data_IF_072781546919
#
_entry.id   IF_072781546919
#
_cell.length_a   1.000
_cell.length_b   1.000
_cell.length_c   1.000
_cell.angle_alpha   90.00
_cell.angle_beta   90.00
_cell.angle_gamma   90.00
#
_symmetry.space_group_name_H-M   'P 1'
#
loop_
_entity.id
_entity.type
_entity.pdbx_description
1 polymer ?
#
# COMPACT_ATOMS: atom_id res chain seq x y z
N UNK A 1 -1.83 9.00 -5.27
CA UNK A 1 -1.61 10.23 -4.55
C UNK A 1 -1.35 9.66 -3.33
N UNK A 2 0.13 9.24 -2.68
CA UNK A 2 0.42 8.47 -1.67
C UNK A 2 0.24 9.50 -0.75
N UNK A 3 -0.52 9.49 -0.21
CA UNK A 3 -1.07 10.47 1.17
C UNK A 3 -0.21 9.93 2.51
N UNK A 4 1.09 9.68 2.78
CA UNK A 4 1.35 8.89 4.30
C UNK A 4 0.38 10.04 5.28
N UNK A 5 -0.17 9.31 5.80
CA UNK A 5 -0.87 9.69 7.14
C UNK A 5 -0.36 8.68 8.04
N UNK A 6 1.07 9.07 8.79
CA UNK A 6 1.88 8.35 10.10
C UNK A 6 1.70 9.60 11.31
N UNK A 7 0.55 9.66 12.17
CA UNK A 7 0.39 10.33 13.60
C UNK A 7 0.35 9.77 14.39
N UNK A 8 1.63 9.41 14.83
CA UNK A 8 2.07 8.54 16.20
C UNK A 8 1.71 9.43 17.58
N UNK A 9 0.79 9.02 18.15
CA UNK A 9 0.91 10.37 19.90
C UNK A 9 1.91 10.13 20.65
N UNK A 10 3.11 10.97 20.01
CA UNK A 10 4.39 11.48 20.50
C UNK A 10 5.54 11.76 19.86
N UNK A 11 5.06 13.62 19.82
CA UNK A 11 6.52 14.53 19.39
C UNK A 11 7.39 14.11 18.69
N UNK A 12 7.24 12.89 17.44
CA UNK A 12 8.36 12.85 16.38
C UNK A 12 8.02 13.16 15.16
N UNK A 13 8.52 14.78 15.13
CA UNK A 13 8.35 15.52 13.84
C UNK A 13 9.18 15.42 12.57
N UNK A 14 8.60 14.77 11.95
CA UNK A 14 9.09 13.83 10.59
C UNK A 14 9.51 15.11 9.96
N UNK A 15 10.77 15.85 9.91
CA UNK A 15 10.97 17.19 9.19
C UNK A 15 11.69 16.66 7.96
N UNK A 16 11.16 16.09 6.59
CA UNK A 16 11.58 16.76 5.19
C UNK A 16 12.54 17.67 5.28
N UNK A 17 13.48 17.87 5.49
CA UNK A 17 14.37 18.82 4.91
C UNK A 17 14.66 19.05 3.80
N UNK A 18 13.92 20.44 3.08
CA UNK A 18 13.93 21.14 1.73
C UNK A 18 15.20 20.97 1.21
N UNK A 19 16.43 20.53 1.53
CA UNK A 19 17.67 20.14 1.30
C UNK A 19 18.61 19.19 0.52
N UNK A 20 18.32 18.09 0.65
CA UNK A 20 18.58 16.80 0.30
C UNK A 20 17.88 16.29 -0.63
N UNK A 21 18.75 16.14 -2.25
CA UNK A 21 18.14 15.41 -3.00
C UNK A 21 18.08 13.78 -2.25
N UNK A 22 16.76 13.03 -2.76
CA UNK A 22 16.01 12.01 -1.88
C UNK A 22 17.59 11.30 -2.02
N UNK A 23 18.62 10.82 -2.65
CA UNK A 23 19.27 9.60 -1.84
C UNK A 23 21.07 10.72 -2.38
N UNK A 24 21.41 10.60 -1.23
CA UNK A 24 22.85 10.91 -0.48
C UNK A 24 23.19 10.38 0.09
N UNK A 25 23.40 8.90 0.31
CA UNK A 25 24.70 8.30 1.07
C UNK A 25 25.89 9.14 0.53
N UNK A 26 26.37 9.49 1.95
CA UNK A 26 27.86 10.23 1.88
C UNK A 26 28.77 9.06 1.52
N UNK A 27 29.41 8.97 0.02
CA UNK A 27 30.57 7.85 -0.14
C UNK A 27 29.69 7.36 -1.25
N UNK A 28 28.82 7.60 -1.63
CA UNK A 28 28.03 6.44 -2.79
C UNK A 28 27.73 7.44 -4.28
N UNK A 29 28.94 7.16 -5.44
CA UNK A 29 27.90 7.87 -6.23
C UNK A 29 26.94 7.66 -6.75
N UNK A 30 26.15 8.81 -7.39
CA UNK A 30 25.06 9.25 -7.50
C UNK A 30 24.48 8.19 -8.08
N UNK A 31 23.63 7.28 -7.95
CA UNK A 31 22.96 6.09 -8.73
C UNK A 31 22.43 6.94 -9.62
N UNK A 32 22.54 6.06 -11.61
CA UNK A 32 22.86 6.61 -12.19
C UNK A 32 21.01 6.88 -12.60
N UNK A 33 20.27 7.71 -12.18
CA UNK A 33 18.92 7.85 -12.61
C UNK A 33 18.72 7.49 -14.08
N UNK A 34 18.89 5.86 -14.07
CA UNK A 34 18.56 5.07 -15.40
C UNK A 34 17.69 4.13 -14.43
N UNK A 35 17.45 4.16 -13.45
CA UNK A 35 16.72 2.43 -13.43
C UNK A 35 14.98 2.97 -13.23
N UNK A 36 14.52 1.58 -14.15
CA UNK A 36 12.84 1.16 -14.05
C UNK A 36 12.40 2.03 -12.53
N UNK A 37 10.97 2.42 -12.66
CA UNK A 37 10.56 2.85 -11.50
C UNK A 37 10.61 1.80 -10.54
N UNK A 38 10.47 0.61 -10.95
CA UNK A 38 10.15 -0.47 -9.77
C UNK A 38 11.55 -0.92 -9.03
N UNK A 39 12.85 -0.44 -9.79
CA UNK A 39 13.95 -0.27 -9.14
C UNK A 39 14.29 0.83 -8.37
N UNK A 40 13.90 2.01 -8.97
CA UNK A 40 13.39 3.05 -7.78
C UNK A 40 12.86 3.19 -6.35
N UNK A 41 11.52 2.11 -7.13
CA UNK A 41 10.80 1.96 -5.70
C UNK A 41 11.75 0.96 -4.74
N UNK A 42 11.90 0.08 -4.56
CA UNK A 42 12.94 -1.23 -4.44
C UNK A 42 14.24 -0.63 -3.49
N UNK A 43 14.89 0.81 -3.70
CA UNK A 43 15.78 1.59 -3.12
C UNK A 43 15.46 2.41 -2.28
N UNK A 44 13.85 2.84 -2.20
CA UNK A 44 13.52 3.54 -1.42
C UNK A 44 12.83 3.01 -0.43
N UNK A 45 12.29 1.58 -0.85
CA UNK A 45 11.88 0.78 0.48
C UNK A 45 12.90 0.09 1.13
N UNK A 46 14.02 -0.08 0.74
CA UNK A 46 14.88 -0.43 1.72
C UNK A 46 15.79 0.16 2.23
N UNK A 47 15.91 1.85 1.93
CA UNK A 47 16.20 2.43 2.66
C UNK A 47 15.10 3.23 3.75
N UNK A 48 14.31 3.34 3.76
CA UNK A 48 13.16 3.83 4.37
C UNK A 48 13.38 2.33 5.76
N UNK A 49 13.06 1.26 5.58
CA UNK A 49 13.49 0.08 6.43
C UNK A 49 14.82 0.28 7.32
N UNK A 50 15.54 0.60 6.39
CA UNK A 50 16.75 0.58 7.07
C UNK A 50 17.10 1.84 8.08
N UNK A 51 16.13 2.99 7.42
CA UNK A 51 16.05 4.26 8.56
C UNK A 51 14.99 3.83 9.87
N UNK A 52 14.22 3.13 9.91
CA UNK A 52 13.17 2.71 10.60
C UNK A 52 13.93 1.81 11.38
N UNK A 53 15.06 0.62 11.24
CA UNK A 53 15.62 0.21 12.23
C UNK A 53 16.88 0.79 12.85
N UNK A 54 17.10 1.75 12.39
CA UNK A 54 18.32 2.60 13.20
C UNK A 54 17.51 3.28 13.91
N UNK A 55 16.64 4.04 13.64
CA UNK A 55 16.06 5.18 14.45
C UNK A 55 15.09 5.18 15.63
N UNK A 56 14.35 4.06 15.10
CA UNK A 56 12.94 3.59 16.07
C UNK A 56 13.39 2.05 17.14
N UNK A 57 13.12 2.38 18.39
CA UNK A 57 14.22 1.23 19.09
C UNK A 57 13.26 0.15 19.01
N UNK A 58 14.01 -1.19 19.64
CA UNK A 58 13.72 -2.55 19.20
C UNK A 58 12.41 -3.24 19.61
N UNK A 59 12.19 -2.19 20.96
CA UNK A 59 11.06 -2.75 22.00
C UNK A 59 9.52 -1.81 20.97
N UNK A 60 9.83 -1.33 20.56
CA UNK A 60 8.58 -0.50 19.83
C UNK A 60 7.98 -1.48 18.70
N UNK A 61 6.82 -1.77 18.64
CA UNK A 61 5.99 -2.68 17.83
C UNK A 61 5.76 -1.68 16.44
N UNK A 62 6.87 -2.76 15.51
CA UNK A 62 7.17 -1.94 13.83
C UNK A 62 5.78 -2.84 13.11
N UNK A 63 4.88 -1.73 12.67
CA UNK A 63 3.81 -2.09 11.66
C UNK A 63 4.42 -1.77 9.64
N UNK A 64 4.34 -2.43 9.33
CA UNK A 64 4.20 -2.21 7.68
C UNK A 64 3.16 -2.74 6.69
N UNK A 65 2.01 -1.41 6.48
CA UNK A 65 0.77 -2.07 5.87
C UNK A 65 1.44 -2.85 4.35
N UNK A 66 0.68 -3.54 4.08
CA UNK A 66 0.34 -3.64 2.58
C UNK A 66 -0.43 -2.21 1.25
N UNK A 67 0.24 -2.56 0.28
CA UNK A 67 -0.49 -1.65 -0.83
C UNK A 67 -1.89 -2.21 -1.31
N UNK A 68 -2.96 -1.45 -0.69
CA UNK A 68 -4.32 -1.76 -1.39
C UNK A 68 -4.23 -1.88 -2.62
N UNK A 69 -5.11 -3.11 -3.17
CA UNK A 69 -5.36 -3.39 -4.20
C UNK A 69 -6.49 -2.40 -4.80
N UNK A 70 -6.45 -1.97 -6.57
CA UNK A 70 -7.42 -1.72 -7.45
C UNK A 70 -8.28 -2.71 -7.98
N UNK A 71 -9.48 -2.60 -8.46
CA UNK A 71 -10.35 -3.40 -9.11
C UNK A 71 -10.63 -3.03 -10.36
N UNK A 72 -10.09 -2.72 -11.25
CA UNK A 72 -10.43 -2.40 -12.95
C UNK A 72 -11.02 -3.64 -13.50
N UNK A 73 -12.18 -3.92 -14.40
CA UNK A 73 -12.57 -4.35 -15.17
C UNK A 73 -13.06 -4.19 -16.44
N UNK A 74 -12.47 -5.22 -17.46
CA UNK A 74 -12.66 -4.78 -19.27
C UNK A 74 -11.40 -3.93 -19.78
N UNK A 75 -10.94 -3.32 -18.56
CA UNK A 75 -9.70 -2.56 -18.97
C UNK A 75 -8.65 -1.35 -17.76
N UNK A 76 -8.13 -0.23 -18.57
CA UNK A 76 -7.19 -0.14 -17.21
C UNK A 76 -7.95 1.29 -16.42
N UNK A 77 -7.27 2.20 -15.70
CA UNK A 77 -7.62 3.36 -15.77
C UNK A 77 -8.41 4.25 -16.51
N UNK A 78 -7.64 4.42 -17.66
CA UNK A 78 -7.25 5.32 -19.23
C UNK A 78 -7.88 5.12 -20.06
N UNK A 79 -8.29 3.32 -20.00
CA UNK A 79 -8.76 2.31 -21.20
C UNK A 79 -9.98 2.08 -20.61
N UNK A 80 -11.02 2.79 -20.51
CA UNK A 80 -12.37 2.72 -20.07
C UNK A 80 -12.73 1.18 -19.25
N UNK A 81 -11.96 1.06 -18.01
CA UNK A 81 -12.00 -0.09 -16.63
C UNK A 81 -12.95 0.92 -16.20
N UNK A 82 -13.59 -0.39 -15.39
CA UNK A 82 -14.39 0.00 -14.57
C UNK A 82 -14.56 -0.93 -13.48
N UNK A 83 -15.13 -0.38 -12.12
CA UNK A 83 -15.25 -1.11 -11.01
C UNK A 83 -16.88 -1.60 -10.03
N UNK A 84 -17.81 -1.12 -11.01
CA UNK A 84 -19.19 -1.51 -10.71
C UNK A 84 -19.29 -2.72 -10.66
N UNK A 85 -19.12 -3.20 -9.36
CA UNK A 85 -19.83 -4.64 -8.94
C UNK A 85 -20.61 -4.68 -7.76
N UNK A 86 -21.19 -5.39 -7.81
CA UNK A 86 -22.31 -5.87 -6.86
C UNK A 86 -21.69 -7.34 -6.01
N UNK A 87 -20.52 -7.91 -6.54
CA UNK A 87 -19.68 -9.42 -5.87
C UNK A 87 -18.57 -9.24 -4.98
N UNK A 88 -18.56 -10.40 -4.40
CA UNK A 88 -17.28 -10.46 -4.22
C UNK A 88 -16.32 -11.31 -4.60
N UNK A 89 -15.21 -11.05 -5.27
CA UNK A 89 -14.57 -12.31 -6.51
C UNK A 89 -14.42 -13.54 -5.45
N UNK A 90 -14.13 -14.46 -6.23
CA UNK A 90 -14.16 -15.50 -5.64
C UNK A 90 -12.71 -16.19 -5.78
N UNK A 91 -11.73 -16.58 -4.50
CA UNK A 91 -10.32 -17.05 -4.86
C UNK A 91 -10.02 -17.21 -5.65
N UNK A 92 -10.52 -17.98 -6.58
CA UNK A 92 -9.89 -18.47 -8.03
C UNK A 92 -10.11 -17.56 -8.89
N UNK A 93 -10.41 -16.39 -9.11
CA UNK A 93 -10.65 -15.44 -9.69
C UNK A 93 -9.05 -14.39 -9.40
N UNK A 94 -8.79 -14.36 -7.97
CA UNK A 94 -7.78 -13.59 -7.67
C UNK A 94 -6.36 -13.64 -7.97
N UNK A 95 -5.81 -14.84 -8.69
CA UNK A 95 -4.74 -14.80 -9.44
C UNK A 95 -4.69 -14.22 -11.10
N UNK A 96 -6.37 -14.43 -12.10
CA UNK A 96 -6.22 -13.74 -13.27
C UNK A 96 -6.40 -12.31 -13.03
N UNK A 97 -6.76 -11.74 -11.99
CA UNK A 97 -7.19 -10.34 -11.89
C UNK A 97 -5.79 -9.81 -11.49
N UNK A 98 -5.07 -10.56 -10.27
CA UNK A 98 -4.23 -9.55 -9.42
C UNK A 98 -2.51 -10.19 -9.69
N UNK A 99 -2.65 -11.06 -10.07
CA UNK A 99 -1.02 -11.81 -10.22
C UNK A 99 -0.30 -11.43 -11.37
N UNK A 100 0.78 -10.75 -11.51
CA UNK A 100 1.60 -10.08 -12.44
C UNK A 100 1.70 -10.98 -14.06
N UNK A 101 1.77 -12.71 -13.30
CA UNK A 101 2.46 -13.90 -13.70
C UNK A 101 1.03 -13.72 -15.46
N UNK A 102 -0.11 -13.51 -14.84
CA UNK A 102 -1.43 -13.30 -15.65
C UNK A 102 -1.95 -12.20 -16.74
N UNK A 103 -0.86 -10.81 -16.47
CA UNK A 103 -0.94 -10.07 -17.46
C UNK A 103 -2.16 -8.87 -17.06
N UNK A 104 -2.71 -9.40 -15.60
CA UNK A 104 -3.83 -8.63 -15.47
C UNK A 104 -3.76 -6.56 -15.56
N UNK A 105 -4.55 -6.35 -15.15
CA UNK A 105 -4.41 -4.75 -14.94
C UNK A 105 -4.66 -4.34 -13.52
N UNK A 106 -4.48 -5.36 -12.52
CA UNK A 106 -4.52 -5.06 -11.14
C UNK A 106 -3.32 -5.77 -10.28
N UNK A 107 -2.33 -5.49 -10.84
CA UNK A 107 -0.87 -6.10 -10.65
C UNK A 107 0.05 -5.22 -9.56
N UNK A 108 -0.31 -3.94 -9.23
CA UNK A 108 0.62 -3.25 -9.05
C UNK A 108 0.64 -3.85 -7.30
N UNK A 109 -1.04 -3.55 -6.71
CA UNK A 109 -0.66 -4.26 -5.43
C UNK A 109 0.42 -5.47 -5.02
N UNK A 110 0.31 -6.31 -5.77
CA UNK A 110 1.22 -8.10 -5.84
C UNK A 110 2.63 -7.58 -5.98
N UNK A 111 2.83 -6.83 -6.62
CA UNK A 111 4.42 -6.51 -7.64
C UNK A 111 4.99 -5.48 -6.02
N UNK A 112 4.63 -4.43 -5.69
CA UNK A 112 4.87 -3.31 -4.24
C UNK A 112 4.34 -4.75 -3.22
N UNK A 113 4.23 -5.06 -2.84
CA UNK A 113 4.22 -6.03 -1.67
C UNK A 113 5.18 -7.17 -1.81
N UNK A 114 5.32 -7.68 -2.96
CA UNK A 114 6.48 -8.27 -3.05
C UNK A 114 7.97 -7.74 -2.75
N UNK A 115 7.92 -6.34 -3.49
CA UNK A 115 9.48 -5.78 -3.09
C UNK A 115 9.03 -5.50 -1.29
N UNK A 116 8.05 -5.31 -1.10
CA UNK A 116 8.18 -5.27 0.71
C UNK A 116 8.56 -5.92 1.50
N UNK A 117 7.85 -7.19 1.13
CA UNK A 117 8.03 -8.88 1.76
C UNK A 117 9.50 -8.88 1.81
N UNK A 118 10.33 -8.76 0.50
CA UNK A 118 11.60 -9.12 0.09
C UNK A 118 12.29 -7.86 1.12
N UNK A 119 12.60 -6.35 1.32
CA UNK A 119 12.85 -5.66 2.70
C UNK A 119 12.81 -6.25 4.05
N UNK A 120 12.07 -6.71 4.37
CA UNK A 120 11.55 -6.78 5.47
C UNK A 120 12.12 -8.04 5.96
N UNK A 121 12.63 -9.03 5.28
CA UNK A 121 12.47 -10.10 5.74
C UNK A 121 13.39 -10.33 7.23
N UNK A 122 14.68 -9.36 6.86
CA UNK A 122 15.94 -9.06 7.80
C UNK A 122 15.55 -7.49 9.18
N UNK A 123 14.45 -7.95 9.11
CA UNK A 123 13.97 -6.50 10.23
C UNK A 123 13.07 -7.56 11.23
N UNK A 124 13.29 -6.13 12.36
CA UNK A 124 12.02 -6.95 13.12
C UNK A 124 10.93 -6.01 12.88
N UNK A 125 10.50 -5.23 11.61
CA UNK A 125 9.34 -4.87 11.09
C UNK A 125 8.46 -5.61 10.48
N UNK A 126 7.00 -5.88 11.23
CA UNK A 126 6.28 -6.87 11.18
C UNK A 126 5.05 -6.49 10.19
N UNK A 127 5.23 -7.42 8.71
CA UNK A 127 3.80 -7.09 8.11
C UNK A 127 2.59 -7.08 8.35
N UNK A 128 1.70 -6.04 8.06
CA UNK A 128 0.31 -6.17 8.32
C UNK A 128 -0.24 -6.48 6.85
N UNK A 129 -0.03 -7.61 6.77
CA UNK A 129 -0.97 -7.99 5.40
C UNK A 129 -2.55 -7.64 4.95
N UNK A 130 -2.99 -6.59 4.47
CA UNK A 130 -4.78 -6.31 4.43
C UNK A 130 -4.81 -6.60 3.15
N UNK A 131 -3.48 -7.21 1.97
CA UNK A 131 -3.89 -6.92 0.96
C UNK A 131 -5.17 -7.95 -0.24
N UNK A 132 -4.56 -9.50 0.71
CA UNK A 132 -5.03 -10.44 0.35
C UNK A 132 -6.76 -10.49 0.85
N UNK A 133 -7.60 -9.70 1.68
CA UNK A 133 -8.65 -10.14 2.19
C UNK A 133 -9.32 -8.89 1.50
N UNK A 134 -8.66 -7.97 0.87
CA UNK A 134 -8.78 -6.89 0.19
C UNK A 134 -9.04 -6.89 -1.30
N UNK A 135 -8.55 -7.67 -1.64
CA UNK A 135 -8.21 -8.45 -3.48
C UNK A 135 -9.99 -8.77 -3.30
N UNK A 136 -10.57 -9.63 -2.57
CA UNK A 136 -12.03 -9.58 -2.77
C UNK A 136 -13.07 -8.76 -3.18
N UNK A 137 -13.07 -7.70 -2.31
CA UNK A 137 -13.85 -6.50 -2.32
C UNK A 137 -13.85 -5.87 -3.37
N UNK A 138 -14.20 -6.22 -4.66
CA UNK A 138 -14.63 -5.49 -5.72
C UNK A 138 -15.41 -4.45 -5.44
N UNK A 139 -16.49 -5.25 -4.65
CA UNK A 139 -18.02 -4.34 -4.46
C UNK A 139 -17.64 -3.08 -3.62
N UNK A 140 -16.56 -3.03 -2.78
CA UNK A 140 -16.49 -1.63 -1.94
C UNK A 140 -15.87 -0.72 -2.66
N UNK A 141 -15.79 -0.05 -3.98
CA UNK A 141 -15.42 0.77 -4.50
C UNK A 141 -16.46 2.14 -4.59
N UNK A 142 -15.99 3.03 -4.57
CA UNK A 142 -16.80 4.38 -5.11
C UNK A 142 -17.36 4.59 -6.73
N UNK A 143 -16.21 3.71 -7.31
CA UNK A 143 -17.06 3.61 -8.60
C UNK A 143 -17.49 4.99 -9.69
N UNK A 144 -18.78 4.92 -9.79
CA UNK A 144 -19.26 6.03 -10.16
C UNK A 144 -19.89 7.31 -9.42
N UNK A 145 -19.79 6.66 -8.11
CA UNK A 145 -20.49 7.52 -6.82
C UNK A 145 -19.55 8.63 -6.60
N UNK A 146 -19.25 9.49 -7.53
CA UNK A 146 -18.18 10.58 -6.98
C UNK A 146 -18.60 11.85 -6.46
N UNK A 147 -20.02 11.84 -6.53
CA UNK A 147 -20.82 13.15 -6.05
C UNK A 147 -20.79 13.92 -6.87
N UNK A 148 -20.57 14.16 -8.36
CA UNK A 148 -20.67 15.26 -8.87
C UNK A 148 -20.95 14.78 -10.23
N UNK A 149 -22.01 15.33 -11.22
CA UNK A 149 -22.77 14.54 -11.84
C UNK A 149 -21.79 14.66 -13.31
N UNK A 150 -20.65 15.19 -13.86
CA UNK A 150 -19.74 14.64 -14.69
C UNK A 150 -18.47 14.21 -14.36
N UNK A 151 -18.47 13.97 -12.77
CA UNK A 151 -16.84 13.42 -12.52
C UNK A 151 -16.35 12.51 -13.30
N UNK A 152 -17.52 11.25 -13.37
CA UNK A 152 -16.95 9.67 -14.23
C UNK A 152 -16.33 10.36 -15.95
N UNK A 153 -16.59 10.93 -16.81
CA UNK A 153 -16.52 11.84 -17.70
C UNK A 153 -15.49 12.71 -17.70
N UNK A 154 -14.76 13.34 -17.12
CA UNK A 154 -13.86 13.69 -16.64
C UNK A 154 -12.37 12.87 -16.01
N UNK A 155 -13.00 12.23 -14.99
CA UNK A 155 -11.57 11.29 -14.09
C UNK A 155 -11.81 10.09 -14.28
N UNK A 156 -12.46 9.88 -14.89
CA UNK A 156 -12.84 8.00 -15.08
C UNK A 156 -13.85 7.65 -13.35
N UNK A 157 -14.00 6.34 -13.22
CA UNK A 157 -14.13 5.78 -12.01
C UNK A 157 -13.22 5.92 -10.62
N UNK A 158 -13.26 5.75 -9.93
CA UNK A 158 -12.69 5.67 -8.81
C UNK A 158 -12.88 4.16 -8.34
N UNK A 159 -12.01 3.11 -8.76
CA UNK A 159 -11.55 2.35 -8.36
C UNK A 159 -10.54 1.39 -7.51
N UNK A 160 -10.06 3.22 -6.98
CA UNK A 160 -8.43 2.80 -6.15
C UNK A 160 -8.85 2.93 -4.65
N UNK A 161 -9.90 4.36 -4.12
CA UNK A 161 -10.15 4.25 -3.31
C UNK A 161 -11.34 3.30 -2.59
N UNK A 162 -12.37 3.62 -1.26
CA UNK A 162 -12.87 2.74 -0.71
C UNK A 162 -14.01 3.50 -0.23
N UNK A 163 -15.34 3.16 -0.25
CA UNK A 163 -16.78 3.33 0.09
C UNK A 163 -16.39 3.41 1.96
N UNK A 164 -16.99 4.48 2.43
CA UNK A 164 -17.22 4.66 4.62
C UNK A 164 -18.37 4.50 4.20
N UNK A 165 -19.06 3.57 5.24
CA UNK A 165 -17.99 2.74 6.35
C UNK A 165 -17.95 1.42 5.11
N UNK A 166 -17.15 0.80 5.44
CA UNK A 166 -16.69 -0.23 4.57
C UNK A 166 -14.95 -0.96 4.54
N UNK A 167 -14.10 -1.22 3.89
CA UNK A 167 -12.92 -1.95 3.81
C UNK A 167 -12.11 -1.42 5.13
N UNK A 168 -11.94 0.18 4.89
CA UNK A 168 -10.93 0.70 5.54
C UNK A 168 -11.40 0.39 7.06
N UNK A 169 -12.73 0.20 7.57
CA UNK A 169 -13.08 -0.05 8.97
C UNK A 169 -12.74 -1.24 9.47
N UNK A 170 -12.15 -2.54 8.70
CA UNK A 170 -12.29 -3.35 8.87
C UNK A 170 -10.37 -3.67 9.28
N UNK A 171 -9.81 -2.82 8.32
CA UNK A 171 -8.06 -2.68 8.41
C UNK A 171 -8.08 -2.22 9.79
N UNK A 172 -9.30 -0.83 10.21
CA UNK A 172 -8.67 -0.53 11.35
C UNK A 172 -8.86 -1.54 12.46
N UNK A 173 -9.93 -2.58 12.68
CA UNK A 173 -9.92 -3.53 13.41
C UNK A 173 -8.81 -4.57 13.19
N UNK A 174 -8.56 -4.84 12.35
CA UNK A 174 -7.19 -5.97 12.22
C UNK A 174 -5.89 -5.10 12.77
N UNK A 175 -5.90 -4.25 13.00
CA UNK A 175 -5.10 -3.01 13.13
C UNK A 175 -5.06 -3.13 14.97
N UNK A 176 -6.33 -2.55 15.47
CA UNK A 176 -6.39 -2.83 16.14
C UNK A 176 -5.81 -3.84 17.29
N UNK A 177 -6.64 -5.21 17.12
CA UNK A 177 -6.26 -6.44 17.27
C UNK A 177 -4.95 -6.87 17.04
N UNK A 178 -4.05 -6.43 16.06
CA UNK A 178 -2.83 -6.47 15.96
C UNK A 178 -2.41 -6.18 17.50
N UNK A 179 -2.29 -4.67 17.43
CA UNK A 179 -1.86 -4.04 18.94
C UNK A 179 -2.20 -4.57 19.87
N UNK A 180 -3.17 -5.14 19.94
CA UNK A 180 -3.26 -5.70 21.37
C UNK A 180 -3.17 -6.76 21.74
N UNK A 181 -2.72 -7.72 20.40
CA UNK A 181 -2.38 -9.04 20.83
C UNK A 181 -0.63 -8.97 21.21
N UNK A 182 -0.09 -7.60 20.43
CA UNK A 182 1.28 -7.79 20.83
C UNK A 182 1.63 -7.12 22.28
N UNK A 183 0.56 -6.04 22.97
CA UNK A 183 1.14 -5.94 24.12
C UNK A 183 0.42 -7.18 25.20
N UNK A 184 -0.44 -7.78 24.71
CA UNK A 184 -1.26 -9.30 25.67
C UNK A 184 -0.07 -10.32 25.66
N UNK A 185 1.21 -10.31 24.72
CA UNK A 185 2.59 -11.13 25.10
C UNK A 185 3.69 -10.55 26.16
N UNK A 186 3.18 -9.64 26.52
CA UNK A 186 4.20 -9.00 26.95
C UNK A 186 5.72 -8.41 26.56
N UNK A 187 5.50 -8.41 25.59
CA UNK A 187 6.22 -7.62 24.73
C UNK A 187 6.87 -6.35 24.56
N UNK A 188 5.49 -5.47 25.52
CA UNK A 188 5.36 -4.02 25.86
C UNK A 188 6.31 -3.36 26.56
#
# INVERSE_FOLDING_TARGET
MLTFLLTILGGVRINFQKRLPLFSTKGENLLSLHSDIFNGLKVVLKSVALYIEREVPSKTLKLWRTQSPRHFDGGEWDHNGSCVSDRLLEEHELDSWFDPRFGGVNKEARLVNSAIQEVLVNTDIQLLNLTYMSEFRADAHPAIWLGKKDAVAVWGQDCMHWCLPGVPDTWVDILAARISHYFKQGKG
#
